data_IF_133326886112
#
_entry.id   IF_133326886112
#
_cell.length_a   1.000
_cell.length_b   1.000
_cell.length_c   1.000
_cell.angle_alpha   90.00
_cell.angle_beta   90.00
_cell.angle_gamma   90.00
#
_symmetry.space_group_name_H-M   'P 1'
#
loop_
_entity.id
_entity.type
_entity.pdbx_description
1 polymer ?
#
# COMPACT_ATOMS: atom_id res chain seq x y z
N UNK A 1 37.56 -10.42 16.05
CA UNK A 1 37.00 -10.64 14.80
C UNK A 1 35.57 -10.97 14.62
N UNK A 2 34.50 -10.12 15.30
CA UNK A 2 33.48 -10.61 15.00
C UNK A 2 32.83 -10.45 13.60
N UNK A 3 33.04 -11.71 12.79
CA UNK A 3 32.06 -11.78 11.35
C UNK A 3 30.49 -11.63 11.68
N UNK A 4 30.25 -9.83 11.66
CA UNK A 4 29.26 -9.42 11.14
C UNK A 4 28.29 -10.26 9.44
N UNK A 5 28.10 -11.21 9.80
CA UNK A 5 27.20 -12.16 8.44
C UNK A 5 26.29 -11.03 7.80
N UNK A 6 26.65 -10.18 6.71
CA UNK A 6 25.88 -9.30 6.32
C UNK A 6 24.95 -10.06 5.26
N UNK A 7 23.55 -10.42 6.42
CA UNK A 7 22.51 -10.84 5.36
C UNK A 7 22.05 -10.14 4.11
N UNK A 8 22.80 -10.84 3.03
CA UNK A 8 21.60 -9.87 1.56
C UNK A 8 20.67 -10.64 1.73
N UNK A 9 19.58 -9.89 1.00
CA UNK A 9 18.61 -10.81 0.34
C UNK A 9 18.14 -9.84 -1.04
N UNK A 10 17.30 -10.32 -1.76
CA UNK A 10 16.85 -10.14 -2.94
C UNK A 10 15.84 -8.99 -3.49
N UNK A 11 15.95 -7.84 -3.97
CA UNK A 11 14.33 -6.67 -4.26
C UNK A 11 15.17 -6.59 -5.62
N UNK A 12 14.25 -7.39 -6.40
CA UNK A 12 13.68 -7.40 -7.84
C UNK A 12 15.29 -8.24 -8.71
N UNK A 13 15.57 -7.60 -9.51
CA UNK A 13 17.24 -8.29 -10.22
C UNK A 13 18.23 -7.95 -9.04
N UNK A 14 18.24 -7.03 -7.65
CA UNK A 14 19.43 -6.41 -6.91
C UNK A 14 19.61 -6.87 -5.82
N UNK A 15 20.41 -7.20 -5.60
CA UNK A 15 20.76 -7.52 -3.73
C UNK A 15 21.48 -6.74 -2.89
N UNK A 16 20.18 -6.30 -1.83
CA UNK A 16 20.18 -5.42 -0.94
C UNK A 16 20.29 -6.33 0.63
N UNK A 17 20.62 -5.34 1.53
CA UNK A 17 21.04 -5.61 2.73
C UNK A 17 19.51 -6.21 3.11
N UNK A 18 19.43 -7.11 4.26
CA UNK A 18 18.10 -7.08 4.75
C UNK A 18 17.18 -6.21 5.40
N UNK A 19 17.82 -5.15 6.14
CA UNK A 19 17.35 -4.07 6.70
C UNK A 19 16.69 -2.83 5.85
N UNK A 20 17.31 -3.10 4.50
CA UNK A 20 17.25 -1.36 3.49
C UNK A 20 16.27 -2.31 2.68
N UNK A 21 15.88 -3.77 2.74
CA UNK A 21 15.03 -4.42 1.53
C UNK A 21 13.42 -4.12 2.14
N UNK A 22 12.99 -3.83 3.56
CA UNK A 22 12.17 -3.65 3.91
C UNK A 22 11.33 -1.79 3.49
N UNK A 23 12.76 -0.92 3.65
CA UNK A 23 12.75 0.55 3.40
C UNK A 23 12.16 0.43 1.98
N UNK A 24 12.84 0.12 1.25
CA UNK A 24 12.83 -0.04 -0.42
C UNK A 24 11.36 -0.68 -0.60
N UNK A 25 11.12 -1.70 -0.33
CA UNK A 25 9.62 -1.80 -0.30
C UNK A 25 8.32 -0.69 -0.47
N UNK A 26 8.59 -0.27 1.25
CA UNK A 26 7.86 0.51 1.54
C UNK A 26 7.57 1.74 0.81
N UNK A 27 9.19 2.35 0.08
CA UNK A 27 9.18 3.70 -0.66
C UNK A 27 8.30 3.23 -2.55
N UNK A 28 8.71 1.64 -2.83
CA UNK A 28 7.66 1.04 -4.12
C UNK A 28 6.11 1.43 -4.01
N UNK A 29 5.73 0.86 -2.52
CA UNK A 29 4.61 1.10 -2.05
C UNK A 29 3.60 2.14 -2.04
N UNK A 30 4.48 3.61 -1.37
CA UNK A 30 4.72 4.90 -1.75
C UNK A 30 4.57 5.28 -3.20
N UNK A 31 5.55 4.90 -3.95
CA UNK A 31 5.28 5.56 -5.11
C UNK A 31 4.55 5.52 -5.81
N UNK A 32 3.48 4.20 -5.92
CA UNK A 32 3.02 3.38 -6.50
C UNK A 32 1.31 3.83 -5.71
N UNK A 33 1.15 3.89 -4.33
CA UNK A 33 -0.51 4.33 -4.17
C UNK A 33 -0.73 5.70 -5.08
N UNK A 34 0.01 7.06 -4.98
CA UNK A 34 -0.25 8.06 -5.18
C UNK A 34 -0.71 8.15 -6.81
N UNK A 35 -0.06 7.16 -7.55
CA UNK A 35 -0.23 7.16 -9.21
C UNK A 35 -1.08 6.36 -9.04
N UNK A 36 -1.74 5.57 -8.45
CA UNK A 36 -3.68 4.44 -8.38
C UNK A 36 -4.05 5.79 -8.24
N UNK A 37 -4.35 6.72 -7.24
CA UNK A 37 -4.76 7.30 -6.78
C UNK A 37 -5.27 8.35 -7.64
N UNK A 38 -4.71 8.84 -8.68
CA UNK A 38 -4.91 9.87 -9.17
C UNK A 38 -5.44 8.78 -10.88
N UNK A 39 -4.71 8.21 -10.88
CA UNK A 39 -5.00 7.14 -12.45
C UNK A 39 -7.15 6.58 -11.56
N UNK A 40 -7.40 6.69 -10.73
CA UNK A 40 -9.13 6.10 -10.24
C UNK A 40 -9.67 7.35 -10.45
N UNK A 41 -9.28 8.08 -10.03
CA UNK A 41 -9.91 9.82 -10.07
C UNK A 41 -10.18 9.72 -11.21
N UNK A 42 -9.36 10.03 -12.03
CA UNK A 42 -9.41 10.56 -13.55
C UNK A 42 -9.88 9.43 -14.30
N UNK A 43 -9.55 8.24 -14.05
CA UNK A 43 -10.70 7.10 -15.00
C UNK A 43 -11.82 6.83 -14.69
N UNK A 44 -12.33 6.74 -13.30
CA UNK A 44 -13.52 6.97 -12.75
C UNK A 44 -14.38 8.36 -12.34
N UNK A 45 -13.61 9.51 -13.38
CA UNK A 45 -14.13 10.65 -12.99
C UNK A 45 -14.86 11.19 -11.57
N UNK A 46 -13.94 10.62 -10.56
CA UNK A 46 -14.75 10.87 -8.87
C UNK A 46 -15.49 9.76 -8.82
N UNK A 47 -16.39 9.06 -9.71
CA UNK A 47 -17.36 8.19 -9.27
C UNK A 47 -17.10 7.11 -8.06
N UNK A 48 -15.84 6.40 -7.96
CA UNK A 48 -15.18 5.37 -7.01
C UNK A 48 -15.56 6.11 -5.63
N UNK A 49 -15.53 7.62 -5.32
CA UNK A 49 -15.83 8.04 -4.02
C UNK A 49 -17.87 7.97 -3.95
N UNK A 50 -18.34 8.21 -4.53
CA UNK A 50 -19.69 7.93 -4.59
C UNK A 50 -19.95 6.64 -4.10
N UNK A 51 -19.39 5.54 -5.09
CA UNK A 51 -19.20 3.98 -4.42
C UNK A 51 -18.95 3.70 -2.99
N UNK A 52 -17.83 4.81 -2.68
CA UNK A 52 -17.58 4.47 -1.03
C UNK A 52 -18.43 4.75 -0.49
N UNK A 53 -19.06 5.83 -0.81
CA UNK A 53 -20.32 6.52 0.13
C UNK A 53 -21.10 5.60 0.18
N UNK A 54 -21.75 5.28 -1.09
CA UNK A 54 -23.15 3.90 -0.92
C UNK A 54 -23.17 3.00 -0.82
N UNK A 55 -21.67 1.91 -0.84
CA UNK A 55 -21.48 1.11 0.16
C UNK A 55 -21.37 1.18 1.75
N UNK A 56 -21.07 2.62 2.36
CA UNK A 56 -21.21 2.51 3.55
C UNK A 56 -22.33 2.66 3.49
N UNK A 57 -23.52 3.30 3.16
CA UNK A 57 -25.21 3.42 3.60
C UNK A 57 -25.52 2.33 3.46
N UNK A 58 -25.39 1.91 2.36
CA UNK A 58 -26.08 0.20 2.13
C UNK A 58 -25.49 -0.93 2.82
N UNK A 59 -23.90 -0.80 3.59
CA UNK A 59 -23.57 -1.90 4.45
C UNK A 59 -24.19 -1.48 5.86
N UNK A 60 -25.12 -0.66 6.06
CA UNK A 60 -25.41 -0.06 7.52
C UNK A 60 -24.51 -0.31 8.67
N UNK A 61 -23.57 -0.07 8.74
CA UNK A 61 -22.43 -0.01 9.72
C UNK A 61 -22.69 1.29 10.53
N UNK A 62 -22.40 1.00 11.43
CA UNK A 62 -23.07 1.95 12.82
C UNK A 62 -21.95 2.11 14.02
N UNK A 63 -22.00 3.36 14.54
CA UNK A 63 -20.80 3.77 15.61
C UNK A 63 -20.76 2.41 16.35
N UNK A 64 -20.01 1.90 16.51
CA UNK A 64 -19.19 0.79 17.42
C UNK A 64 -18.89 -0.90 16.80
N UNK A 65 -19.34 0.02 15.30
CA UNK A 65 -19.31 -1.59 14.31
C UNK A 65 -17.78 -1.91 13.96
N UNK A 66 -16.82 -2.95 14.22
CA UNK A 66 -15.70 -3.02 13.48
C UNK A 66 -15.70 -3.83 12.35
N UNK A 67 -15.00 -3.26 10.89
CA UNK A 67 -15.26 -3.20 9.76
C UNK A 67 -13.28 -3.27 9.31
N UNK A 68 -13.64 -4.38 8.62
CA UNK A 68 -12.33 -4.60 8.12
C UNK A 68 -11.97 -4.29 5.97
N UNK A 69 -11.38 -3.15 5.95
CA UNK A 69 -10.97 -3.34 4.68
C UNK A 69 -9.86 -3.82 4.10
#
# INVERSE_FOLDING_TARGET
>A
MTQTNEQTTHFGFQQVALEEKQKKVAEVFHSVANKYDLMNDLMSAGIHRLWKRYTIEMSGVRSGHKVLD
#
